data_IF_128181436274
#
_entry.id   IF_128181436274
#
_cell.length_a   1.000
_cell.length_b   1.000
_cell.length_c   1.000
_cell.angle_alpha   90.00
_cell.angle_beta   90.00
_cell.angle_gamma   90.00
#
_symmetry.space_group_name_H-M   'P 1'
#
loop_
_entity.id
_entity.type
_entity.pdbx_description
1 polymer ?
#
# COMPACT_ATOMS: atom_id res chain seq x y z
N UNK A 1 -15.20 31.14 -4.74
CA UNK A 1 -14.35 30.60 -4.41
C UNK A 1 -14.16 29.05 -4.65
N UNK A 2 -13.31 28.66 -5.84
CA UNK A 2 -13.13 27.34 -5.89
C UNK A 2 -11.72 27.44 -6.15
N UNK A 3 -10.75 27.03 -5.22
CA UNK A 3 -9.42 26.66 -5.18
C UNK A 3 -9.25 25.48 -6.43
N UNK A 4 -8.75 25.74 -7.20
CA UNK A 4 -8.17 24.88 -8.49
C UNK A 4 -7.12 24.07 -7.58
N UNK A 5 -7.31 22.54 -6.83
CA UNK A 5 -6.47 21.83 -6.91
C UNK A 5 -5.22 21.00 -8.37
N UNK A 6 -5.71 21.57 -9.40
CA UNK A 6 -5.06 21.02 -10.66
C UNK A 6 -3.70 21.72 -11.26
N UNK A 7 -3.06 22.73 -10.45
CA UNK A 7 -1.73 23.31 -10.79
C UNK A 7 -0.42 22.90 -10.04
N UNK A 8 -0.51 22.01 -9.20
CA UNK A 8 1.17 21.98 -8.25
C UNK A 8 1.50 20.38 -8.88
N UNK A 9 1.68 20.11 -9.66
CA UNK A 9 1.82 18.80 -9.95
C UNK A 9 2.60 18.95 -11.47
N UNK A 10 3.26 20.11 -11.91
CA UNK A 10 4.02 19.95 -12.89
C UNK A 10 5.53 19.90 -12.67
N UNK A 11 6.14 20.17 -11.32
CA UNK A 11 7.34 20.45 -11.50
C UNK A 11 7.91 19.54 -9.94
N UNK A 12 7.48 18.73 -9.79
CA UNK A 12 8.18 17.78 -8.60
C UNK A 12 8.68 16.35 -9.60
N UNK A 13 10.08 16.88 -8.87
CA UNK A 13 11.21 15.31 -9.64
C UNK A 13 10.52 14.05 -9.08
N UNK A 14 10.54 13.34 -10.33
CA UNK A 14 9.90 11.76 -9.79
C UNK A 14 10.65 11.03 -8.75
N UNK A 15 11.56 11.31 -8.71
CA UNK A 15 12.60 10.70 -6.79
C UNK A 15 12.15 11.80 -5.86
N UNK A 16 11.26 12.39 -5.96
CA UNK A 16 10.70 13.44 -4.48
C UNK A 16 9.29 12.98 -4.25
N UNK A 17 8.48 12.58 -5.55
CA UNK A 17 6.76 11.80 -5.65
C UNK A 17 7.60 10.12 -5.04
N UNK A 18 8.13 9.75 -5.22
CA UNK A 18 8.50 8.33 -5.11
C UNK A 18 8.87 8.13 -3.68
N UNK A 19 10.19 9.00 -3.05
CA UNK A 19 10.65 9.14 -1.85
C UNK A 19 8.77 9.76 -0.47
N UNK A 20 8.24 10.66 -0.95
CA UNK A 20 6.82 10.60 -0.28
C UNK A 20 6.00 9.84 -0.30
N UNK A 21 6.28 8.84 -1.30
CA UNK A 21 5.21 7.34 -1.11
C UNK A 21 5.34 6.50 -0.10
N UNK A 22 7.04 6.06 -0.48
CA UNK A 22 7.54 5.22 0.48
C UNK A 22 7.70 5.26 1.83
N UNK A 23 7.67 6.93 2.25
CA UNK A 23 7.44 7.66 3.68
C UNK A 23 6.30 6.92 3.99
N UNK A 24 5.44 7.35 3.72
CA UNK A 24 3.49 7.08 3.59
C UNK A 24 3.47 5.67 3.89
N UNK A 25 3.70 4.61 2.84
CA UNK A 25 3.84 3.17 3.24
C UNK A 25 4.79 2.63 4.03
N UNK A 26 5.83 2.79 4.56
CA UNK A 26 6.39 2.79 5.87
C UNK A 26 5.72 2.95 7.05
N UNK A 27 5.30 4.54 7.20
CA UNK A 27 4.20 4.84 8.22
C UNK A 27 3.16 3.93 8.39
N UNK A 28 2.53 3.46 7.74
CA UNK A 28 1.32 2.55 7.59
C UNK A 28 1.50 1.88 8.22
N UNK A 29 2.79 0.85 7.49
CA UNK A 29 3.22 -0.42 7.99
C UNK A 29 3.40 -0.53 9.21
N UNK A 30 4.46 0.76 9.87
CA UNK A 30 4.50 0.64 11.17
C UNK A 30 3.25 0.66 12.49
N UNK A 31 1.87 0.81 11.42
CA UNK A 31 0.48 0.61 12.37
C UNK A 31 0.62 -1.04 13.07
N UNK A 32 1.35 -2.12 11.67
CA UNK A 32 1.53 -3.51 12.33
C UNK A 32 2.24 -3.74 13.26
N UNK A 33 2.79 -2.35 14.12
CA UNK A 33 3.68 -3.07 15.13
C UNK A 33 5.06 -2.50 15.38
N UNK A 34 5.74 -1.86 15.92
CA UNK A 34 7.39 -1.63 16.32
C UNK A 34 7.74 -3.41 17.26
N UNK A 35 8.58 -4.25 16.11
CA UNK A 35 9.12 -5.05 16.62
C UNK A 35 10.30 -5.37 15.37
N UNK A 36 11.18 -5.59 15.67
CA UNK A 36 12.58 -5.62 14.85
C UNK A 36 12.24 -7.14 13.40
N UNK A 37 11.41 -6.25 12.27
CA UNK A 37 10.26 -7.30 11.69
C UNK A 37 10.39 -6.90 10.28
N UNK A 38 10.50 -7.82 9.49
CA UNK A 38 10.76 -7.34 7.90
C UNK A 38 9.40 -6.43 7.63
N UNK A 39 9.90 -5.93 6.27
CA UNK A 39 8.68 -5.42 5.60
C UNK A 39 7.80 -6.39 5.46
N UNK A 40 8.02 -7.27 4.80
CA UNK A 40 7.51 -8.70 4.90
C UNK A 40 5.90 -8.99 5.86
N UNK A 41 6.57 -9.10 7.00
CA UNK A 41 5.80 -9.30 8.10
C UNK A 41 5.45 -8.50 8.59
N UNK A 42 5.13 -6.77 8.23
CA UNK A 42 4.21 -5.72 8.38
C UNK A 42 3.46 -5.37 6.91
N UNK A 43 3.79 -6.42 6.04
CA UNK A 43 3.06 -6.35 4.99
C UNK A 43 2.05 -7.74 4.96
N UNK A 44 1.94 -8.65 5.62
CA UNK A 44 1.97 -9.67 6.30
C UNK A 44 0.59 -9.48 7.15
N UNK A 45 1.01 -8.07 8.01
CA UNK A 45 -0.09 -7.93 9.55
C UNK A 45 -0.85 -6.99 8.66
N UNK A 46 -0.85 -6.13 8.00
CA UNK A 46 -1.40 -5.10 7.43
C UNK A 46 -2.28 -5.99 6.06
N UNK A 47 -2.34 -7.00 5.58
CA UNK A 47 -3.31 -7.53 4.91
C UNK A 47 -3.71 -8.74 5.01
N UNK A 48 -3.60 -9.28 6.77
CA UNK A 48 -4.28 -9.99 7.63
C UNK A 48 -3.48 -11.45 6.16
N UNK A 49 -2.93 -11.43 5.32
CA UNK A 49 -2.57 -12.49 4.89
C UNK A 49 -4.05 -12.82 3.57
N UNK A 50 -4.90 -12.04 3.57
CA UNK A 50 -6.02 -12.14 2.80
C UNK A 50 -5.97 -11.90 0.96
N UNK A 51 -6.83 -12.28 0.54
CA UNK A 51 -6.69 -12.15 -1.06
C UNK A 51 -7.53 -10.63 -0.95
N UNK A 52 -6.59 -9.63 -1.50
CA UNK A 52 -7.66 -7.97 -1.89
C UNK A 52 -7.32 -7.44 -3.44
N UNK A 53 -7.56 -8.80 -4.06
CA UNK A 53 -7.30 -8.34 -5.59
C UNK A 53 -8.92 -7.74 -6.16
N UNK A 54 -9.79 -8.69 -5.80
CA UNK A 54 -10.75 -8.02 -6.36
C UNK A 54 -11.28 -6.67 -5.37
N UNK A 55 -10.90 -6.29 -4.81
CA UNK A 55 -11.26 -4.71 -3.82
C UNK A 55 -10.32 -3.90 -4.69
N UNK A 56 -8.86 -4.06 -5.09
CA UNK A 56 -8.01 -3.57 -5.99
C UNK A 56 -8.64 -3.36 -6.80
N UNK A 57 -8.78 -4.13 -8.04
CA UNK A 57 -9.33 -4.20 -8.93
C UNK A 57 -10.38 -2.92 -9.62
N UNK A 58 -11.36 -3.06 -8.13
CA UNK A 58 -12.37 -1.86 -7.93
C UNK A 58 -12.01 -0.49 -7.48
N UNK A 59 -11.00 -0.56 -6.83
CA UNK A 59 -9.79 0.64 -6.12
C UNK A 59 -8.83 1.00 -7.74
N UNK A 60 -9.37 1.01 -8.54
CA UNK A 60 -8.07 1.18 -9.92
C UNK A 60 -6.54 0.73 -9.60
N UNK A 61 -6.41 -0.12 -8.94
CA UNK A 61 -4.80 -0.83 -9.06
C UNK A 61 -4.97 -1.33 -9.93
N UNK A 62 -3.56 -1.09 -10.90
CA UNK A 62 -3.30 -1.49 -11.84
C UNK A 62 -2.73 -2.92 -11.98
N UNK A 63 -3.11 -3.78 -13.72
CA UNK A 63 -2.87 -4.79 -13.28
C UNK A 63 -1.30 -5.19 -13.13
N UNK A 64 -0.35 -4.46 -13.01
CA UNK A 64 0.53 -5.17 -12.55
C UNK A 64 1.29 -4.80 -11.51
N UNK A 65 0.03 -4.09 -10.75
CA UNK A 65 0.39 -4.32 -9.10
C UNK A 65 -0.55 -4.96 -8.31
N UNK A 66 -1.56 -5.80 -8.87
CA UNK A 66 -2.24 -6.78 -8.08
C UNK A 66 -1.35 -8.11 -7.16
N UNK A 67 0.25 -8.57 -7.33
CA UNK A 67 0.39 -9.29 -6.87
C UNK A 67 0.87 -8.57 -5.55
N UNK A 68 0.50 -7.21 -5.15
CA UNK A 68 0.79 -6.29 -4.14
C UNK A 68 -0.29 -6.97 -2.95
N UNK A 69 -2.16 -7.21 -3.87
CA UNK A 69 -3.04 -7.00 -3.46
C UNK A 69 -3.47 -8.96 -3.12
N UNK A 70 -2.76 -9.49 -3.54
CA UNK A 70 -3.30 -11.01 -3.26
C UNK A 70 -2.82 -11.46 -1.86
N UNK A 71 -1.71 -10.90 -1.23
CA UNK A 71 -1.19 -10.73 0.30
C UNK A 71 -0.77 -12.39 0.32
N UNK A 72 -0.80 -13.63 -0.32
CA UNK A 72 -0.84 -15.15 0.31
C UNK A 72 0.79 -15.50 -0.66
N UNK A 73 2.18 -14.88 0.11
CA UNK A 73 3.16 -15.30 -0.36
C UNK A 73 4.13 -13.50 -0.16
N UNK A 74 5.14 -14.03 -0.74
CA UNK A 74 6.46 -13.00 -0.60
C UNK A 74 6.08 -12.09 -1.62
N UNK A 75 6.02 -10.61 -0.98
CA UNK A 75 5.75 -9.31 -1.72
C UNK A 75 6.83 -9.21 -3.32
N UNK A 76 6.23 -8.88 -3.93
CA UNK A 76 7.47 -8.75 -5.19
C UNK A 76 8.35 -7.80 -5.27
N UNK A 77 9.54 -8.02 -5.15
CA UNK A 77 11.25 -7.66 -4.71
C UNK A 77 11.31 -7.04 -5.81
N UNK A 78 11.05 -6.84 -7.06
CA UNK A 78 11.66 -6.38 -8.28
C UNK A 78 11.48 -5.00 -8.09
N UNK A 79 12.38 -4.39 -8.08
CA UNK A 79 12.77 -2.94 -7.85
C UNK A 79 12.12 -1.70 -8.58
N UNK A 80 11.95 -1.88 -9.59
CA UNK A 80 10.93 -1.09 -10.94
C UNK A 80 9.85 -1.03 -10.61
N UNK A 81 9.61 -2.65 -10.74
CA UNK A 81 8.04 -2.62 -10.35
C UNK A 81 6.89 -2.11 -8.96
N UNK A 82 8.12 -2.75 -8.37
CA UNK A 82 8.21 -1.94 -6.97
C UNK A 82 7.96 0.02 -6.74
N UNK A 83 8.76 0.51 -7.32
CA UNK A 83 8.79 1.64 -7.37
C UNK A 83 7.50 2.39 -8.16
N UNK A 84 7.03 1.85 -8.97
CA UNK A 84 5.66 1.64 -9.96
C UNK A 84 4.52 1.74 -9.16
N UNK A 85 4.43 0.72 -8.77
CA UNK A 85 3.28 0.36 -7.48
C UNK A 85 3.55 1.47 -6.53
N UNK A 86 4.41 1.85 -5.81
CA UNK A 86 4.04 2.65 -5.02
C UNK A 86 2.96 4.02 -5.21
N UNK A 87 2.91 4.22 -6.46
CA UNK A 87 1.60 5.26 -6.77
C UNK A 87 0.54 4.54 -6.65
N UNK A 88 0.25 3.48 -6.72
CA UNK A 88 -1.19 2.98 -6.13
C UNK A 88 -1.33 2.31 -5.14
N UNK A 89 0.30 2.57 -4.67
CA UNK A 89 -0.36 2.68 -2.50
C UNK A 89 -1.46 2.57 -1.26
N UNK A 90 -1.94 3.77 -1.63
CA UNK A 90 -3.14 4.21 -1.63
C UNK A 90 -4.43 3.46 -1.54
N UNK A 91 -4.80 2.79 -2.76
CA UNK A 91 -5.88 2.57 -3.39
C UNK A 91 -5.61 0.87 -2.90
N UNK A 92 -4.31 0.20 -2.58
CA UNK A 92 -4.32 -0.87 -1.71
C UNK A 92 -4.26 -0.58 -0.62
N UNK A 93 -3.64 0.59 0.37
CA UNK A 93 -4.11 0.46 1.79
C UNK A 93 -5.49 0.64 1.94
N UNK A 94 -6.40 1.20 1.46
CA UNK A 94 -7.65 1.59 1.62
C UNK A 94 -8.58 0.23 1.49
N UNK A 95 -8.15 -1.36 0.61
CA UNK A 95 -8.69 -2.30 0.45
C UNK A 95 -8.08 -3.18 1.83
N UNK A 96 -7.15 -3.18 2.71
CA UNK A 96 -6.43 -3.36 3.73
C UNK A 96 -6.99 -2.61 4.71
N UNK A 97 -7.37 -1.46 5.19
CA UNK A 97 -8.10 -1.12 5.74
C UNK A 97 -9.12 -1.14 6.28
N UNK A 98 -10.30 -1.48 5.27
CA UNK A 98 -11.68 -2.28 5.09
C UNK A 98 -12.18 -3.07 5.74
N UNK A 99 -10.93 -4.19 4.91
CA UNK A 99 -10.98 -5.61 5.79
C UNK A 99 -10.33 -5.37 7.19
N UNK A 100 -9.81 -4.78 8.14
CA UNK A 100 -9.07 -4.63 9.05
C UNK A 100 -10.23 -3.83 10.04
N UNK A 101 -11.09 -2.71 9.73
CA UNK A 101 -12.56 -2.65 9.78
C UNK A 101 -13.32 -3.99 10.17
N UNK A 102 -13.07 -4.35 9.38
CA UNK A 102 -14.26 -6.04 9.85
C UNK A 102 -13.92 -7.34 10.33
N UNK A 103 -12.22 -7.44 10.30
CA UNK A 103 -11.30 -8.70 10.64
C UNK A 103 -10.64 -8.41 11.26
N UNK A 104 -9.76 -8.97 12.64
CA UNK A 104 -8.52 -9.19 13.01
C UNK A 104 -7.44 -9.12 12.22
N UNK A 105 -6.27 -8.38 12.38
CA UNK A 105 -5.18 -8.55 11.70
C UNK A 105 -4.61 -10.38 11.99
N UNK A 106 -2.85 -10.78 11.13
CA UNK A 106 -3.21 -12.20 11.52
C UNK A 106 -2.71 -12.48 13.41
N UNK A 107 -2.05 -11.08 13.95
CA UNK A 107 -1.79 -10.96 15.67
C UNK A 107 -3.18 -11.06 16.44
N UNK A 108 -4.27 -10.73 16.02
CA UNK A 108 -5.33 -10.31 17.00
C UNK A 108 -5.51 -9.01 17.36
N UNK A 109 -4.76 -8.02 16.38
CA UNK A 109 -4.97 -6.48 17.15
C UNK A 109 -6.09 -5.96 16.22
N UNK A 110 -6.81 -4.78 16.52
CA UNK A 110 -7.66 -3.92 15.83
C UNK A 110 -7.51 -2.69 15.97
#
# INVERSE_FOLDING_TARGET
MKVSFLFVIHNANVAHISLFYSVLMLHYLNTCGPKNQTVQLMWDCASSRADHTECCKKNNVLPACLPYCAAQGTVPNEQVTHVFCMQNFNNIRDCFRSHLDKRPNIFGDN
#
